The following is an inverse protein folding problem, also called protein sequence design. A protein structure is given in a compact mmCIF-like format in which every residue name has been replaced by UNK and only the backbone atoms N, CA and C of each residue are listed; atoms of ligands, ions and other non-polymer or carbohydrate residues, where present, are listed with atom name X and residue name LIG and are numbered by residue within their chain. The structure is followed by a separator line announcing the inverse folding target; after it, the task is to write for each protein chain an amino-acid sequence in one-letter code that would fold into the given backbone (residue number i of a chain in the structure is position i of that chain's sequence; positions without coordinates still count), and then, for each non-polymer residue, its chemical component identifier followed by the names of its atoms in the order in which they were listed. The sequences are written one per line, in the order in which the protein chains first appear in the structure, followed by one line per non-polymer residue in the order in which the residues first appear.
data_IF_240241969704
#
_entry.id   IF_240241969704
#
_cell.length_a   1.000
_cell.length_b   1.000
_cell.length_c   1.000
_cell.angle_alpha   90.00
_cell.angle_beta   90.00
_cell.angle_gamma   90.00
#
_symmetry.space_group_name_H-M   'P 1'
#
loop_
_entity.id
_entity.type
_entity.pdbx_description
1 polymer ?
#
# COMPACT_ATOMS: atom_id res chain seq x y z
N UNK A 1 -64.54 -13.72 13.24
CA UNK A 1 -64.24 -13.24 12.78
C UNK A 1 -63.20 -12.41 12.39
N UNK A 2 -62.02 -12.75 12.45
CA UNK A 2 -61.44 -12.63 11.26
C UNK A 2 -60.68 -11.55 10.51
N UNK A 3 -59.22 -11.31 10.70
CA UNK A 3 -58.17 -11.88 9.88
C UNK A 3 -58.41 -10.28 8.66
N UNK A 4 -57.06 -10.04 7.74
CA UNK A 4 -55.62 -10.29 8.62
C UNK A 4 -55.19 -9.20 7.30
N UNK A 5 -54.19 -7.99 7.96
CA UNK A 5 -53.03 -7.95 7.31
C UNK A 5 -52.76 -7.91 5.75
N UNK A 6 -52.09 -6.71 5.07
CA UNK A 6 -51.07 -6.11 4.47
C UNK A 6 -50.13 -5.26 3.90
N UNK A 7 -48.90 -4.47 3.51
CA UNK A 7 -48.78 -3.95 2.95
C UNK A 7 -48.17 -2.08 3.82
N UNK A 8 -47.28 -2.18 4.99
CA UNK A 8 -45.78 -1.55 4.39
C UNK A 8 -46.19 -0.26 3.45
N UNK A 9 -45.08 0.76 3.62
CA UNK A 9 -43.91 0.95 3.36
C UNK A 9 -43.86 1.98 4.46
N UNK A 10 -42.25 2.99 4.65
CA UNK A 10 -41.21 2.31 5.32
C UNK A 10 -40.63 3.11 6.07
N UNK A 11 -40.22 2.84 7.66
CA UNK A 11 -39.28 3.89 8.08
C UNK A 11 -37.76 2.97 9.06
N UNK A 12 -36.59 3.97 8.95
CA UNK A 12 -35.40 3.98 9.69
C UNK A 12 -34.53 4.58 9.46
N UNK A 13 -34.45 5.45 9.86
CA UNK A 13 -33.21 6.73 10.35
C UNK A 13 -32.44 6.13 10.99
N UNK A 14 -31.22 5.79 10.01
CA UNK A 14 -29.76 6.32 11.09
C UNK A 14 -28.72 6.84 10.37
N UNK A 15 -28.56 7.85 10.80
CA UNK A 15 -27.23 8.83 10.52
C UNK A 15 -25.59 7.99 11.23
N UNK A 16 -24.95 7.23 10.40
CA UNK A 16 -23.78 6.79 10.70
C UNK A 16 -22.79 7.21 10.61
N UNK A 17 -22.45 8.83 11.15
CA UNK A 17 -21.22 9.98 11.03
C UNK A 17 -20.89 8.80 12.52
N UNK A 18 -18.67 9.18 12.44
CA UNK A 18 -18.69 8.62 13.49
C UNK A 18 -18.07 7.20 14.09
N UNK A 19 -16.99 6.43 13.03
CA UNK A 19 -15.63 6.56 14.93
C UNK A 19 -14.71 6.69 13.94
N UNK A 20 -14.07 7.74 15.16
CA UNK A 20 -12.73 7.17 15.35
C UNK A 20 -11.56 6.82 14.51
N UNK A 21 -10.67 7.45 13.75
CA UNK A 21 -9.20 7.74 13.91
C UNK A 21 -8.75 7.67 15.10
N UNK A 22 -8.88 6.28 15.81
CA UNK A 22 -7.89 5.70 16.88
C UNK A 22 -6.70 5.23 16.47
N UNK A 23 -5.83 6.00 16.16
CA UNK A 23 -4.15 5.48 16.62
C UNK A 23 -3.90 4.76 17.49
N UNK A 24 -3.57 3.26 17.76
CA UNK A 24 -3.01 2.91 18.76
C UNK A 24 -1.79 3.55 19.57
N UNK A 25 -1.79 4.03 20.95
CA UNK A 25 -0.70 5.40 20.99
C UNK A 25 0.56 4.27 21.58
N UNK A 26 2.01 4.38 20.97
CA UNK A 26 2.84 3.75 21.49
C UNK A 26 3.11 2.88 22.68
N UNK A 27 3.01 1.73 22.17
CA UNK A 27 3.95 1.16 22.73
C UNK A 27 5.74 1.15 22.05
N UNK A 28 6.01 1.64 22.88
CA UNK A 28 7.88 1.69 22.62
C UNK A 28 8.96 -0.22 22.14
N UNK A 29 7.84 -0.95 21.42
CA UNK A 29 8.02 -2.41 20.44
C UNK A 29 9.54 -2.07 20.05
N UNK A 30 10.36 -2.76 20.18
CA UNK A 30 12.04 -2.78 19.63
C UNK A 30 11.77 -2.79 18.04
N UNK A 31 11.31 -1.44 17.12
CA UNK A 31 11.57 -1.32 15.93
C UNK A 31 12.44 -2.27 15.30
N UNK A 32 13.79 -2.13 15.75
CA UNK A 32 14.67 -3.18 15.02
C UNK A 32 14.38 -4.60 14.98
N UNK A 33 13.46 -5.10 16.21
CA UNK A 33 13.12 -6.40 15.45
C UNK A 33 12.04 -7.03 14.56
N UNK A 34 11.33 -6.39 14.75
CA UNK A 34 10.05 -6.17 13.97
C UNK A 34 10.47 -5.78 12.23
N UNK A 35 11.42 -4.85 12.36
CA UNK A 35 12.14 -4.52 10.92
C UNK A 35 12.21 -5.93 10.53
N UNK A 36 13.21 -6.37 11.19
CA UNK A 36 14.26 -7.35 11.02
C UNK A 36 13.64 -8.68 10.53
N UNK A 37 12.56 -9.26 10.79
CA UNK A 37 11.25 -10.10 10.40
C UNK A 37 10.95 -10.11 9.27
N UNK A 38 10.31 -8.54 8.54
CA UNK A 38 10.15 -7.77 7.26
C UNK A 38 10.98 -8.04 6.30
N UNK A 39 12.44 -7.39 6.75
CA UNK A 39 13.75 -7.92 5.79
C UNK A 39 13.11 -9.67 5.24
N UNK A 40 13.06 -10.59 5.63
CA UNK A 40 13.02 -11.75 4.64
C UNK A 40 11.30 -11.50 3.89
N UNK A 41 10.76 -10.97 4.86
CA UNK A 41 9.30 -10.87 4.11
C UNK A 41 9.16 -9.78 2.74
N UNK A 42 9.69 -8.82 3.02
CA UNK A 42 9.62 -7.49 1.97
C UNK A 42 9.76 -8.10 0.04
N UNK A 43 10.74 -8.92 0.08
CA UNK A 43 10.91 -9.22 -1.06
C UNK A 43 9.83 -10.04 -1.95
N UNK A 44 9.06 -10.80 -0.45
CA UNK A 44 7.80 -11.68 -0.69
C UNK A 44 6.91 -10.90 -1.47
N UNK A 45 6.28 -10.17 -0.71
CA UNK A 45 5.90 -8.72 -0.56
C UNK A 45 5.81 -7.87 -1.80
N UNK A 46 6.85 -7.57 -1.77
CA UNK A 46 6.98 -6.79 -3.59
C UNK A 46 6.39 -8.05 -4.64
N UNK A 47 7.51 -8.73 -4.85
CA UNK A 47 6.78 -9.90 -5.49
C UNK A 47 5.27 -10.03 -5.88
N UNK A 48 4.54 -10.48 -4.62
CA UNK A 48 3.28 -10.17 -4.67
C UNK A 48 2.83 -9.30 -4.76
N UNK A 49 2.42 -8.30 -4.65
CA UNK A 49 1.82 -7.04 -4.64
C UNK A 49 2.47 -6.61 -6.45
N UNK A 50 3.56 -7.07 -6.98
CA UNK A 50 4.00 -6.65 -8.43
C UNK A 50 3.00 -7.46 -9.41
N UNK A 51 2.66 -8.58 -8.53
CA UNK A 51 1.80 -9.76 -9.79
C UNK A 51 0.26 -9.01 -9.64
N UNK A 52 -0.49 -8.00 -8.82
CA UNK A 52 -1.36 -7.86 -8.88
C UNK A 52 -1.51 -6.50 -9.01
N UNK A 53 -2.26 -5.88 -10.00
CA UNK A 53 -2.02 -4.16 -10.32
C UNK A 53 -2.82 -3.48 -9.83
N UNK A 54 -4.14 -4.25 -9.63
CA UNK A 54 -5.54 -4.17 -9.19
C UNK A 54 -4.74 -2.68 -7.29
N UNK A 55 -3.20 -3.34 -7.15
CA UNK A 55 -3.06 -2.56 -5.96
C UNK A 55 -2.36 -1.69 -5.89
N UNK A 56 -1.71 -1.24 -7.25
CA UNK A 56 -1.01 -0.46 -7.20
C UNK A 56 -0.81 0.37 -8.29
N UNK A 57 -1.56 0.00 -9.29
CA UNK A 57 -1.56 0.94 -11.07
C UNK A 57 -3.41 1.22 -10.80
N UNK A 58 -2.91 3.01 -10.64
CA UNK A 58 -4.27 3.81 -11.00
C UNK A 58 -4.45 3.88 -12.27
N UNK A 59 -4.17 3.34 -13.56
CA UNK A 59 -4.49 3.35 -14.56
C UNK A 59 -5.40 2.26 -15.56
N UNK A 60 -5.30 1.45 -14.53
CA UNK A 60 -6.68 0.30 -14.62
C UNK A 60 -7.98 1.55 -14.21
N UNK A 61 -8.95 0.64 -14.94
CA UNK A 61 -10.20 1.40 -14.90
C UNK A 61 -10.81 0.47 -13.90
N UNK A 62 -12.02 1.61 -12.68
CA UNK A 62 -12.27 1.44 -11.89
C UNK A 62 -13.52 -0.26 -11.85
N UNK A 63 -13.72 -0.54 -12.83
CA UNK A 63 -14.59 -1.57 -12.69
C UNK A 63 -13.76 -3.26 -12.48
N UNK A 64 -12.75 -3.06 -12.37
CA UNK A 64 -11.19 -4.30 -11.91
C UNK A 64 -10.61 -3.71 -10.61
N UNK A 65 -11.03 -2.53 -9.81
CA UNK A 65 -10.30 -1.85 -9.01
C UNK A 65 -11.69 -1.69 -7.59
N UNK A 66 -12.51 -2.50 -8.16
CA UNK A 66 -13.93 -2.82 -6.99
C UNK A 66 -13.09 -2.75 -5.80
N UNK A 67 -13.82 -2.13 -4.40
CA UNK A 67 -13.23 -2.37 -3.06
C UNK A 67 -13.32 -3.87 -2.65
N UNK A 68 -13.83 -4.29 -2.85
CA UNK A 68 -14.07 -5.92 -3.18
C UNK A 68 -13.45 -6.59 -3.68
N UNK A 69 -12.90 -6.49 -4.86
CA UNK A 69 -11.74 -7.02 -5.94
C UNK A 69 -10.46 -6.36 -5.02
N UNK A 70 -10.33 -5.34 -4.28
CA UNK A 70 -9.40 -4.87 -3.51
C UNK A 70 -8.86 -5.61 -2.40
N UNK A 71 -9.74 -6.27 -1.57
CA UNK A 71 -10.11 -6.70 0.08
C UNK A 71 -9.81 -8.03 -0.71
N UNK A 72 -10.25 -8.85 -1.80
CA UNK A 72 -9.57 -10.02 -1.53
C UNK A 72 -8.27 -10.16 -2.54
N UNK A 73 -7.92 -9.66 -2.89
CA UNK A 73 -6.56 -9.01 -3.35
C UNK A 73 -5.59 -8.96 -2.12
N UNK A 74 -5.63 -8.29 -1.80
CA UNK A 74 -5.29 -8.46 -0.41
C UNK A 74 -4.86 -9.36 0.78
N UNK A 75 -6.29 -10.25 0.79
CA UNK A 75 -6.15 -11.33 1.44
C UNK A 75 -5.01 -12.34 0.88
N UNK A 76 -5.61 -12.37 -0.57
CA UNK A 76 -4.37 -13.60 -1.46
C UNK A 76 -3.07 -12.97 -1.33
N UNK A 77 -2.10 -11.95 -1.29
CA UNK A 77 -0.98 -10.98 -0.99
C UNK A 77 -0.61 -11.65 0.69
N UNK A 78 -1.79 -11.56 1.62
CA UNK A 78 -1.68 -12.42 3.00
C UNK A 78 -1.29 -14.17 2.78
N UNK A 79 -1.94 -14.42 2.00
CA UNK A 79 -1.24 -16.56 2.17
C UNK A 79 -0.06 -16.00 0.94
N UNK A 80 -0.14 -15.68 0.24
CA UNK A 80 1.30 -16.00 -0.53
C UNK A 80 2.12 -15.20 0.41
N UNK A 81 2.38 -14.91 1.67
CA UNK A 81 3.74 -14.29 2.30
C UNK A 81 3.50 -14.99 3.98
N UNK A 82 3.24 -16.56 3.44
CA UNK A 82 2.62 -17.69 4.46
C UNK A 82 1.85 -17.25 5.71
N UNK A 83 0.84 -16.05 5.14
CA UNK A 83 -0.52 -15.92 6.40
C UNK A 83 -0.12 -15.22 7.73
N UNK A 84 1.49 -14.69 7.70
CA UNK A 84 2.28 -14.94 9.20
C UNK A 84 1.97 -13.27 9.84
N UNK A 85 1.24 -12.49 8.93
CA UNK A 85 1.10 -10.73 9.40
C UNK A 85 -0.55 -10.60 8.89
N UNK A 86 -0.83 -9.63 9.99
CA UNK A 86 -1.89 -9.61 9.40
C UNK A 86 -2.89 -8.41 8.30
N UNK A 87 -3.37 -7.94 7.36
CA UNK A 87 -3.53 -7.34 6.38
C UNK A 87 -3.27 -5.98 6.54
N UNK A 88 -3.75 -5.62 7.61
CA UNK A 88 -3.41 -3.97 8.17
C UNK A 88 -1.76 -3.56 8.25
N UNK A 89 -1.22 -4.83 8.90
CA UNK A 89 0.07 -4.60 8.99
C UNK A 89 0.73 -4.88 7.55
N UNK A 90 0.85 -5.94 6.77
CA UNK A 90 0.88 -5.70 5.02
C UNK A 90 0.61 -4.62 4.69
N UNK A 91 -0.11 -4.05 4.37
CA UNK A 91 -0.78 -2.70 3.88
C UNK A 91 0.30 -1.56 4.47
N UNK A 92 0.26 -1.35 5.86
CA UNK A 92 1.17 -0.41 6.44
C UNK A 92 2.82 -0.78 6.02
N UNK A 93 3.35 -1.91 6.01
CA UNK A 93 4.43 -2.35 5.30
C UNK A 93 5.04 -1.78 3.99
N UNK A 94 3.70 -2.66 2.77
CA UNK A 94 3.64 -1.77 1.76
C UNK A 94 3.58 -0.29 1.30
N UNK A 95 3.08 0.67 2.02
CA UNK A 95 3.13 1.89 2.25
C UNK A 95 4.89 2.21 2.70
N UNK A 96 5.00 1.99 3.79
CA UNK A 96 6.46 2.13 4.08
C UNK A 96 7.59 2.12 2.70
N UNK A 97 7.41 0.80 2.32
CA UNK A 97 8.22 0.74 1.24
C UNK A 97 7.67 1.23 0.35
N UNK A 98 6.32 1.78 -0.44
CA UNK A 98 6.61 2.62 -1.46
C UNK A 98 7.20 3.95 -1.05
N UNK A 99 7.12 4.35 0.09
CA UNK A 99 8.02 5.58 0.66
C UNK A 99 8.95 6.04 0.80
N UNK A 100 9.70 5.02 0.87
CA UNK A 100 11.14 4.42 1.26
C UNK A 100 12.15 4.42 -0.24
N UNK A 101 10.47 3.69 -1.64
CA UNK A 101 10.99 3.80 -2.66
C UNK A 101 11.04 5.48 -3.05
N UNK A 102 10.10 5.94 -3.16
CA UNK A 102 9.94 7.29 -3.41
C UNK A 102 11.17 7.98 -3.05
N UNK A 103 11.43 8.16 -1.72
CA UNK A 103 12.67 9.07 -0.91
C UNK A 103 13.69 8.68 -1.97
N UNK A 104 14.26 7.21 -2.10
CA UNK A 104 15.28 6.65 -2.66
C UNK A 104 15.30 7.47 -4.41
N UNK A 105 14.43 7.40 -5.14
CA UNK A 105 13.86 7.92 -6.36
C UNK A 105 14.37 9.54 -6.18
N UNK A 106 13.73 10.29 -5.39
CA UNK A 106 13.80 11.74 -5.39
C UNK A 106 15.37 11.91 -4.79
N UNK A 107 16.18 11.28 -4.62
CA UNK A 107 17.53 11.31 -4.19
C UNK A 107 18.09 10.84 -5.45
N UNK A 108 18.17 10.04 -6.48
CA UNK A 108 18.36 9.76 -7.28
C UNK A 108 17.71 10.84 -8.81
N UNK A 109 17.00 11.59 -8.64
CA UNK A 109 16.55 12.78 -9.57
C UNK A 109 16.59 14.09 -9.42
N UNK A 110 16.53 14.09 -7.65
CA UNK A 110 17.02 15.71 -7.46
C UNK A 110 18.33 16.09 -7.82
N UNK A 111 19.24 15.26 -7.89
CA UNK A 111 20.90 15.28 -8.31
C UNK A 111 21.21 15.92 -9.55
N UNK A 112 20.60 16.43 -9.81
CA UNK A 112 21.17 17.40 -10.83
C UNK A 112 21.88 18.46 -10.39
N UNK A 113 23.24 18.70 -10.88
CA UNK A 113 24.06 19.63 -10.19
C UNK A 113 23.93 20.82 -10.75
N UNK A 114 23.11 22.25 -10.43
CA UNK A 114 23.42 23.19 -11.41
C UNK A 114 24.90 23.89 -11.00
N UNK A 115 25.78 23.72 -10.92
CA UNK A 115 27.13 24.45 -11.27
C UNK A 115 27.71 23.75 -10.14
N UNK A 116 28.51 22.54 -10.29
CA UNK A 116 29.78 22.07 -9.69
C UNK A 116 29.91 20.89 -10.39
N UNK A 117 31.50 21.00 -10.58
CA UNK A 117 32.51 19.86 -11.36
C UNK A 117 32.55 18.64 -10.01
N UNK A 118 31.54 18.05 -9.28
CA UNK A 118 31.87 17.17 -8.25
C UNK A 118 31.33 15.86 -9.53
N UNK A 119 32.72 15.20 -9.26
CA UNK A 119 32.58 13.40 -9.90
C UNK A 119 31.51 12.70 -9.24
N UNK A 120 30.47 12.50 -10.60
CA UNK A 120 29.45 12.00 -10.32
C UNK A 120 29.76 10.47 -10.50
N UNK A 121 29.75 10.26 -8.89
CA UNK A 121 29.24 8.91 -8.05
C UNK A 121 28.16 8.93 -8.27
N UNK A 122 27.47 8.04 -9.33
CA UNK A 122 26.36 7.44 -9.26
C UNK A 122 25.83 6.90 -7.83
N UNK A 123 25.20 7.45 -6.88
CA UNK A 123 24.85 7.20 -6.23
C UNK A 123 24.28 5.89 -5.81
N UNK A 124 25.12 5.07 -5.29
CA UNK A 124 24.05 3.51 -5.24
C UNK A 124 23.33 3.18 -4.98
N UNK A 125 22.25 3.03 -5.31
CA UNK A 125 20.33 2.57 -5.35
C UNK A 125 20.43 2.23 -4.12
N UNK A 126 19.86 3.62 -2.36
CA UNK A 126 20.44 3.00 -1.50
C UNK A 126 19.81 2.56 -0.57
N UNK A 127 18.46 2.21 -1.76
CA UNK A 127 17.14 1.01 -1.25
C UNK A 127 17.11 -0.01 -1.54
N UNK A 128 17.01 -1.24 -0.65
CA UNK A 128 17.77 -2.69 -1.21
C UNK A 128 17.07 -3.23 -2.49
N UNK A 129 15.32 -2.62 -2.38
CA UNK A 129 14.62 -3.31 -3.43
C UNK A 129 14.12 -1.95 -4.35
N UNK A 130 14.89 -1.51 -4.53
CA UNK A 130 14.76 -0.15 -5.56
C UNK A 130 14.54 -0.93 -6.97
N UNK A 131 14.96 -1.80 -7.38
CA UNK A 131 14.81 -2.19 -8.55
C UNK A 131 13.40 -3.02 -9.24
N UNK A 132 13.28 -3.72 -7.56
CA UNK A 132 11.83 -4.51 -8.00
C UNK A 132 10.92 -3.59 -7.66
N UNK A 133 11.19 -2.28 -7.46
CA UNK A 133 9.86 -1.43 -7.13
C UNK A 133 10.02 -0.23 -8.23
N UNK A 134 10.75 -0.30 -9.27
CA UNK A 134 10.98 0.11 -10.36
C UNK A 134 9.35 0.16 -11.23
N UNK A 135 8.77 -0.72 -11.46
CA UNK A 135 7.43 -0.62 -11.71
C UNK A 135 6.63 0.25 -11.28
N UNK A 136 6.85 1.09 -10.30
CA UNK A 136 5.85 1.83 -9.87
C UNK A 136 5.98 3.60 -11.19
N UNK A 137 7.36 3.38 -11.24
CA UNK A 137 7.50 4.60 -12.43
C UNK A 137 6.37 5.18 -13.30
N UNK A 138 6.12 4.30 -14.00
CA UNK A 138 5.28 4.12 -14.94
C UNK A 138 4.17 4.68 -14.85
N UNK A 139 3.47 5.05 -13.42
CA UNK A 139 2.38 5.75 -13.15
C UNK A 139 2.55 7.10 -13.04
N UNK A 140 3.58 7.15 -12.58
CA UNK A 140 4.15 8.99 -11.91
C UNK A 140 4.76 9.34 -13.54
N UNK A 141 4.82 9.04 -14.78
CA UNK A 141 5.20 10.09 -15.84
C UNK A 141 3.40 10.18 -16.46
N UNK A 142 2.91 11.21 -15.55
CA UNK A 142 1.73 12.07 -16.31
C UNK A 142 1.40 13.54 -15.72
N UNK A 143 2.37 14.28 -15.98
CA UNK A 143 2.16 15.52 -16.78
C UNK A 143 3.02 16.12 -17.68
N UNK A 144 3.26 16.56 -19.22
CA UNK A 144 3.71 17.02 -19.72
C UNK A 144 3.50 18.44 -19.31
#
# INVERSE_FOLDING_TARGET
SADMVQESKEANDDIIENNEQSCPSVEKRTRNKEDKIWIDYDELLINAVMKRPCLWNHTIPMKRRSPLIVKETWLEVKKEIDDKFEVEEIKKRWRNLCDSYKKARNKVTEYIPSGSEAPVNKKKKSFRYYDQMEFLNDLTTSRP
#
